data_IF_953109745398
#
_entry.id   IF_953109745398
#
_cell.length_a   1.000
_cell.length_b   1.000
_cell.length_c   1.000
_cell.angle_alpha   90.00
_cell.angle_beta   90.00
_cell.angle_gamma   90.00
#
_symmetry.space_group_name_H-M   'P 1'
#
loop_
_entity.id
_entity.type
_entity.pdbx_description
1 polymer ?
#
# COMPACT_ATOMS: atom_id res chain seq x y z
N UNK A 1 -7.74 -42.45 -39.20
CA UNK A 1 -7.55 -43.18 -38.58
C UNK A 1 -6.20 -44.09 -38.03
N UNK A 2 -5.65 -44.01 -36.97
CA UNK A 2 -6.11 -43.92 -35.76
C UNK A 2 -5.56 -43.48 -34.39
N UNK A 3 -4.86 -42.76 -33.30
CA UNK A 3 -5.56 -42.28 -32.33
C UNK A 3 -4.56 -41.85 -31.35
N UNK A 4 -5.43 -40.37 -31.16
CA UNK A 4 -4.48 -39.68 -29.95
C UNK A 4 -3.75 -40.70 -28.85
N UNK A 5 -2.49 -41.09 -28.64
CA UNK A 5 -1.71 -40.86 -27.63
C UNK A 5 -1.23 -39.58 -26.35
N UNK A 6 -2.72 -39.20 -26.09
CA UNK A 6 -2.67 -38.32 -24.71
C UNK A 6 -1.38 -38.29 -23.98
N UNK A 7 -0.47 -37.39 -23.68
CA UNK A 7 0.54 -37.26 -22.82
C UNK A 7 -0.60 -36.55 -21.54
N UNK A 8 -0.32 -37.67 -20.62
CA UNK A 8 -1.71 -37.41 -19.32
C UNK A 8 -1.22 -35.45 -19.37
N UNK A 9 -2.44 -35.10 -19.19
CA UNK A 9 -2.56 -33.18 -18.66
C UNK A 9 -2.62 -33.67 -16.75
N UNK A 10 -1.39 -33.34 -16.40
CA UNK A 10 -1.06 -33.26 -14.53
C UNK A 10 -0.46 -33.79 -14.12
N UNK A 11 0.68 -32.46 -13.92
CA UNK A 11 1.95 -32.33 -12.82
C UNK A 11 2.03 -30.83 -13.07
N UNK A 12 2.76 -30.01 -11.55
CA UNK A 12 2.39 -28.79 -11.33
C UNK A 12 2.94 -27.69 -11.63
N UNK A 13 2.59 -27.37 -12.73
CA UNK A 13 3.05 -26.26 -13.99
C UNK A 13 2.09 -24.97 -12.45
N UNK A 14 0.50 -25.63 -12.80
CA UNK A 14 0.01 -24.02 -12.01
C UNK A 14 0.35 -24.06 -10.37
N UNK A 15 0.72 -24.81 -9.37
CA UNK A 15 1.75 -24.75 -8.37
C UNK A 15 2.53 -23.62 -8.01
N UNK A 16 3.53 -23.45 -9.24
CA UNK A 16 4.74 -22.96 -9.29
C UNK A 16 4.30 -21.02 -9.61
N UNK A 17 3.05 -21.00 -10.39
CA UNK A 17 3.05 -19.43 -10.60
C UNK A 17 2.13 -18.78 -9.60
N UNK A 18 1.25 -19.58 -8.74
CA UNK A 18 0.52 -19.34 -7.49
C UNK A 18 1.54 -18.90 -6.81
N UNK A 19 2.88 -19.48 -6.25
CA UNK A 19 4.03 -19.29 -5.69
C UNK A 19 4.54 -17.79 -5.76
N UNK A 20 4.61 -17.99 -7.45
CA UNK A 20 5.37 -16.59 -7.73
C UNK A 20 4.67 -15.43 -7.61
N UNK A 21 3.18 -15.11 -7.99
CA UNK A 21 2.26 -14.48 -7.79
C UNK A 21 2.13 -14.03 -6.31
N UNK A 22 1.83 -15.04 -5.59
CA UNK A 22 1.81 -14.92 -3.81
C UNK A 22 2.74 -14.13 -3.24
N UNK A 23 4.52 -14.20 -4.23
CA UNK A 23 5.55 -13.87 -3.67
C UNK A 23 5.58 -12.38 -4.35
N UNK A 24 5.05 -12.03 -5.35
CA UNK A 24 4.91 -10.48 -5.94
C UNK A 24 3.69 -9.78 -4.67
N UNK A 25 3.02 -10.21 -4.78
CA UNK A 25 1.95 -9.75 -3.90
C UNK A 25 2.96 -9.32 -1.94
N UNK A 26 3.47 -10.47 -2.33
CA UNK A 26 3.76 -10.66 -0.74
C UNK A 26 5.55 -9.33 -0.22
N UNK A 27 6.05 -9.09 -1.53
CA UNK A 27 7.36 -8.19 -2.15
C UNK A 27 6.22 -7.10 -1.99
N UNK A 28 5.47 -6.86 -2.61
CA UNK A 28 4.37 -5.66 -2.50
C UNK A 28 4.79 -4.88 -1.17
N UNK A 29 3.68 -6.06 -0.47
CA UNK A 29 3.46 -5.92 1.19
C UNK A 29 5.16 -5.16 1.72
N UNK A 30 6.02 -6.13 2.10
CA UNK A 30 7.69 -5.85 2.26
C UNK A 30 7.88 -4.42 2.13
N UNK A 31 7.82 -4.05 0.13
CA UNK A 31 8.53 -2.75 -0.05
C UNK A 31 8.06 -1.32 0.29
N UNK A 32 6.35 -1.70 0.26
CA UNK A 32 5.86 -0.95 0.62
C UNK A 32 6.07 -0.32 2.55
N UNK A 33 5.97 -1.25 3.35
CA UNK A 33 5.94 -1.61 4.89
C UNK A 33 7.58 -0.64 4.60
N UNK A 34 8.79 -1.24 4.50
CA UNK A 34 9.78 -0.18 4.11
C UNK A 34 10.02 0.71 4.00
N UNK A 35 9.81 1.09 2.84
CA UNK A 35 9.87 2.64 2.00
C UNK A 35 8.91 3.65 2.56
N UNK A 36 7.54 3.20 3.04
CA UNK A 36 6.25 4.14 2.84
C UNK A 36 6.78 5.48 3.86
N UNK A 37 7.37 5.03 5.30
CA UNK A 37 7.69 6.29 6.36
C UNK A 37 9.48 7.11 5.29
N UNK A 38 10.00 7.13 5.33
CA UNK A 38 10.87 7.51 4.31
C UNK A 38 10.46 8.48 3.11
N UNK A 39 9.66 7.71 2.38
CA UNK A 39 8.98 8.73 1.52
C UNK A 39 8.06 9.71 1.88
N UNK A 40 7.15 9.28 3.04
CA UNK A 40 6.97 10.71 3.63
C UNK A 40 7.59 11.16 4.32
N UNK A 41 8.53 11.52 5.01
CA UNK A 41 9.52 12.03 5.71
C UNK A 41 10.32 12.96 4.66
N UNK A 42 10.59 12.32 3.81
CA UNK A 42 11.30 12.95 2.84
C UNK A 42 10.54 13.96 1.51
N UNK A 43 8.97 13.71 1.43
CA UNK A 43 8.08 14.60 0.59
C UNK A 43 7.90 16.21 2.20
N UNK A 44 7.49 15.54 3.08
CA UNK A 44 7.12 16.40 3.82
C UNK A 44 8.44 17.76 4.54
N UNK A 45 9.55 17.16 4.28
CA UNK A 45 10.64 17.81 4.66
C UNK A 45 11.25 19.38 3.72
N UNK A 46 10.74 18.62 2.61
CA UNK A 46 10.78 18.97 1.00
C UNK A 46 9.61 20.37 0.96
N UNK A 47 8.67 20.29 1.36
CA UNK A 47 7.31 20.98 1.12
C UNK A 47 7.23 22.10 2.48
N UNK A 48 7.22 21.27 3.59
CA UNK A 48 7.10 22.25 4.78
C UNK A 48 8.42 22.68 5.43
N UNK A 49 9.92 22.65 5.18
CA UNK A 49 11.27 23.58 4.93
C UNK A 49 11.31 23.79 6.15
N UNK A 50 11.25 22.73 7.02
CA UNK A 50 11.35 22.92 8.93
C UNK A 50 12.02 21.97 8.98
N UNK A 51 12.83 21.69 9.77
CA UNK A 51 12.93 20.30 11.04
C UNK A 51 11.83 20.36 11.95
N UNK A 52 10.99 19.36 10.94
CA UNK A 52 9.42 18.90 12.12
C UNK A 52 9.75 18.20 13.18
N UNK A 53 10.94 17.59 13.43
CA UNK A 53 11.46 16.81 14.48
C UNK A 53 11.32 17.32 16.10
N UNK A 54 11.36 19.03 16.07
CA UNK A 54 11.34 19.66 16.79
C UNK A 54 9.65 19.91 17.90
N UNK A 55 8.68 19.82 17.15
CA UNK A 55 7.60 20.68 17.92
C UNK A 55 6.51 19.33 18.32
N UNK A 56 6.44 17.96 17.61
CA UNK A 56 5.41 16.74 18.13
C UNK A 56 6.12 15.78 19.28
N UNK A 57 5.70 15.78 20.17
CA UNK A 57 5.84 14.27 20.77
C UNK A 57 6.00 13.20 20.22
N UNK A 58 7.11 12.57 20.87
CA UNK A 58 7.56 11.43 20.71
C UNK A 58 6.19 10.23 20.49
N UNK A 59 5.49 10.38 21.57
CA UNK A 59 4.23 9.21 21.49
C UNK A 59 3.60 9.63 20.68
N UNK A 60 3.40 10.34 20.39
CA UNK A 60 2.55 11.37 19.02
C UNK A 60 2.78 10.83 17.38
N UNK A 61 4.19 10.66 17.33
CA UNK A 61 4.82 10.18 16.30
C UNK A 61 4.88 8.62 15.99
N UNK A 62 5.09 7.93 17.29
CA UNK A 62 4.81 6.53 17.49
C UNK A 62 3.67 5.95 16.96
N UNK A 63 2.93 6.65 17.11
CA UNK A 63 1.43 6.28 17.74
C UNK A 63 0.82 6.30 15.78
N UNK A 64 1.31 7.77 15.19
CA UNK A 64 1.38 8.04 13.45
C UNK A 64 1.97 7.04 13.13
N UNK A 65 2.72 6.35 13.34
CA UNK A 65 3.38 5.88 12.29
C UNK A 65 2.89 4.08 12.47
N UNK A 66 2.12 3.90 13.45
CA UNK A 66 1.53 2.54 13.87
C UNK A 66 0.69 2.94 12.73
N UNK A 67 -0.29 3.69 13.51
CA UNK A 67 -1.82 4.11 12.21
C UNK A 67 -1.13 4.32 10.69
N UNK A 68 -0.10 4.69 10.50
CA UNK A 68 0.52 4.74 8.84
C UNK A 68 0.70 2.99 8.35
N UNK A 69 1.12 2.79 8.90
CA UNK A 69 1.10 1.14 9.29
C UNK A 69 -0.08 0.66 8.01
N UNK A 70 -0.72 0.64 9.57
CA UNK A 70 -2.02 -0.19 9.16
C UNK A 70 -3.00 0.45 8.17
N UNK A 71 -3.08 1.74 7.60
CA UNK A 71 -3.12 1.92 6.50
C UNK A 71 -2.99 1.41 5.65
N UNK A 72 -1.35 1.53 5.05
CA UNK A 72 -0.74 0.80 4.35
C UNK A 72 -1.17 -0.61 3.69
N UNK A 73 -1.48 -1.61 4.72
CA UNK A 73 -2.02 -2.95 4.81
C UNK A 73 -2.97 -2.73 4.75
N UNK A 74 -3.98 -2.39 4.78
CA UNK A 74 -5.60 -1.67 4.28
C UNK A 74 -5.10 -1.52 3.04
N UNK A 75 -4.78 -0.55 2.57
CA UNK A 75 -4.58 0.40 1.34
C UNK A 75 -4.40 -0.89 0.08
N UNK A 76 -3.45 -1.58 0.15
CA UNK A 76 -2.79 -2.38 -0.50
C UNK A 76 -3.58 -3.84 -0.90
N UNK A 77 -4.19 -4.31 0.57
CA UNK A 77 -5.29 -5.15 0.66
C UNK A 77 -6.64 -4.84 -0.17
N UNK A 78 -7.21 -3.85 -0.41
CA UNK A 78 -8.63 -2.78 -1.16
C UNK A 78 -8.19 -2.71 -2.48
N UNK A 79 -6.89 -2.36 -2.89
CA UNK A 79 -6.15 -2.45 -4.26
C UNK A 79 -6.16 -3.95 -4.48
N UNK A 80 -5.59 -5.26 -4.02
CA UNK A 80 -5.21 -6.53 -4.55
C UNK A 80 -6.60 -7.15 -5.14
N UNK A 81 -8.19 -6.56 -3.83
CA UNK A 81 -8.99 -6.87 -4.10
C UNK A 81 -9.71 -6.18 -5.18
N UNK A 82 -9.63 -4.90 -5.97
CA UNK A 82 -9.85 -4.44 -6.81
C UNK A 82 -11.29 -3.16 -5.84
N UNK A 83 -11.10 -3.07 -4.65
CA UNK A 83 -12.30 -2.34 -4.02
C UNK A 83 -12.08 -0.84 -3.95
N UNK A 84 -11.63 -0.21 -4.64
CA UNK A 84 -11.46 1.05 -5.29
C UNK A 84 -12.75 1.89 -4.14
N UNK A 85 -13.56 1.58 -4.46
CA UNK A 85 -15.15 2.41 -3.80
C UNK A 85 -14.58 2.42 -2.35
N UNK A 86 -13.74 0.94 -1.44
CA UNK A 86 -13.66 0.89 0.01
C UNK A 86 -12.31 1.64 0.06
N UNK A 87 -11.38 2.23 -0.76
CA UNK A 87 -10.50 2.90 -0.66
C UNK A 87 -10.82 4.27 -0.20
N UNK A 88 -11.99 5.06 -1.29
CA UNK A 88 -12.45 5.76 -1.35
C UNK A 88 -13.07 6.67 0.46
N UNK A 89 -13.72 5.69 0.88
CA UNK A 89 -14.31 5.58 2.37
C UNK A 89 -13.52 5.62 3.42
N UNK A 90 -12.29 4.68 3.27
CA UNK A 90 -11.49 4.68 4.35
C UNK A 90 -10.73 5.87 4.19
N UNK A 91 -10.71 6.36 3.11
CA UNK A 91 -9.60 8.05 2.84
C UNK A 91 -10.46 8.83 3.65
N UNK A 92 -11.39 9.07 3.52
CA UNK A 92 -13.16 9.96 3.75
C UNK A 92 -13.30 9.56 5.82
N UNK A 93 -12.79 8.47 5.61
CA UNK A 93 -13.08 8.10 7.27
C UNK A 93 -11.94 8.62 8.08
N UNK A 94 -10.88 8.66 7.22
CA UNK A 94 -9.28 9.02 8.15
C UNK A 94 -9.43 10.69 7.97
N UNK A 95 -10.07 11.36 7.16
CA UNK A 95 -9.78 12.71 6.97
C UNK A 95 -10.65 12.92 7.94
N UNK A 96 -11.90 12.56 8.00
CA UNK A 96 -12.91 13.06 8.86
C UNK A 96 -12.64 13.00 10.43
N UNK A 97 -12.42 11.97 10.93
CA UNK A 97 -11.60 11.63 12.13
C UNK A 97 -10.87 12.60 12.36
N UNK A 98 -9.33 13.12 11.71
CA UNK A 98 -8.49 13.63 11.84
C UNK A 98 -9.12 15.57 11.92
N UNK A 99 -10.61 15.29 11.41
CA UNK A 99 -11.27 16.83 11.77
C UNK A 99 -11.48 17.18 13.31
N UNK A 100 -11.55 16.09 14.13
CA UNK A 100 -11.88 16.19 15.43
C UNK A 100 -10.69 17.31 16.44
N UNK A 101 -9.63 17.00 16.10
CA UNK A 101 -8.72 17.34 16.52
C UNK A 101 -7.87 18.55 15.81
N UNK A 102 -8.43 19.09 15.23
CA UNK A 102 -7.85 20.04 14.24
C UNK A 102 -7.48 22.17 15.13
N UNK A 103 -7.86 21.57 16.63
CA UNK A 103 -7.86 22.94 17.13
C UNK A 103 -6.42 23.91 17.45
N UNK A 104 -5.35 22.91 17.40
CA UNK A 104 -4.07 23.90 17.48
C UNK A 104 -3.23 23.35 16.36
N UNK A 105 -3.05 24.11 15.36
CA UNK A 105 -1.78 25.06 14.08
C UNK A 105 -1.74 23.94 13.59
N UNK A 106 -1.31 22.50 13.77
CA UNK A 106 -0.47 21.37 12.93
C UNK A 106 -1.20 20.73 11.80
N UNK A 107 -2.36 21.46 11.48
CA UNK A 107 -3.48 20.64 10.56
C UNK A 107 -2.64 20.16 9.11
N UNK A 108 -2.13 21.24 8.52
CA UNK A 108 -1.56 21.28 7.06
C UNK A 108 -0.62 20.24 6.81
N UNK A 109 0.02 19.62 8.26
CA UNK A 109 1.56 18.65 8.16
C UNK A 109 0.91 17.13 8.25
N UNK A 110 0.03 16.94 9.10
CA UNK A 110 -0.63 15.76 9.17
C UNK A 110 -1.77 15.29 7.91
N UNK A 111 -2.05 16.33 7.63
CA UNK A 111 -2.91 16.38 6.39
C UNK A 111 -2.07 15.69 5.45
N UNK A 112 -0.83 16.95 4.65
CA UNK A 112 -0.04 16.31 3.38
C UNK A 112 0.70 15.04 4.04
N UNK A 113 1.07 15.16 5.54
CA UNK A 113 1.45 13.01 5.50
C UNK A 113 0.39 12.30 5.35
N UNK A 114 -0.59 11.81 5.36
CA UNK A 114 -1.79 11.29 4.84
C UNK A 114 -1.69 11.23 3.65
N UNK A 115 -2.19 12.03 3.31
CA UNK A 115 -2.35 12.31 1.32
C UNK A 115 -1.32 11.75 0.76
N UNK A 116 -0.06 12.16 1.16
CA UNK A 116 1.17 11.46 0.41
C UNK A 116 1.53 10.07 0.72
N UNK A 117 0.98 9.63 2.01
CA UNK A 117 0.85 8.04 2.55
C UNK A 117 0.50 7.54 1.72
N UNK A 118 -1.13 8.04 1.20
CA UNK A 118 -2.51 7.10 0.95
C UNK A 118 -2.26 7.33 -0.33
N UNK A 119 -1.21 8.60 -1.50
CA UNK A 119 -1.37 8.25 -2.46
C UNK A 119 -0.25 7.13 -3.21
N UNK A 120 1.42 7.60 -2.24
CA UNK A 120 2.06 6.52 -2.46
C UNK A 120 1.74 4.74 -2.11
N UNK A 121 0.98 4.58 -1.55
CA UNK A 121 0.60 3.10 -1.12
C UNK A 121 -0.68 2.93 -2.29
N UNK A 122 -1.11 3.28 -2.71
CA UNK A 122 -2.01 3.68 -3.84
C UNK A 122 -1.34 2.94 -5.28
N UNK A 123 -0.43 4.04 -5.45
CA UNK A 123 0.70 3.63 -6.72
C UNK A 123 1.70 2.17 -6.59
N UNK A 124 2.19 2.11 -5.96
CA UNK A 124 2.65 0.89 -4.97
C UNK A 124 1.57 -0.32 -5.41
N UNK A 125 0.35 -0.08 -5.16
CA UNK A 125 -0.23 -1.64 -5.20
C UNK A 125 -0.69 -1.91 -6.33
N UNK A 126 -1.02 -0.85 -6.98
CA UNK A 126 -1.27 -0.29 -8.82
C UNK A 126 -0.44 -1.14 -9.22
N UNK A 127 1.07 -0.50 -9.40
CA UNK A 127 2.42 -1.34 -9.92
C UNK A 127 2.51 -2.68 -9.49
N UNK A 128 2.03 -3.30 -8.15
CA UNK A 128 2.42 -4.39 -7.70
C UNK A 128 1.41 -5.28 -8.58
N UNK A 129 0.65 -4.70 -8.43
CA UNK A 129 -0.94 -5.91 -9.42
C UNK A 129 -1.00 -5.87 -10.40
N UNK A 130 -0.29 -5.06 -11.36
CA UNK A 130 -0.05 -5.07 -12.76
C UNK A 130 1.00 -5.84 -13.27
N UNK A 131 2.54 -5.73 -12.23
CA UNK A 131 3.65 -7.13 -12.41
C UNK A 131 3.16 -8.04 -12.15
N UNK A 132 1.87 -8.51 -11.40
CA UNK A 132 1.72 -10.07 -11.11
C UNK A 132 0.76 -10.26 -12.14
N UNK A 133 -0.12 -9.54 -12.93
CA UNK A 133 -0.95 -9.66 -14.16
C UNK A 133 0.05 -10.14 -15.20
N UNK A 134 1.08 -8.99 -15.45
CA UNK A 134 2.15 -9.41 -16.54
C UNK A 134 2.58 -10.90 -15.94
N UNK A 135 2.98 -11.81 -15.17
CA UNK A 135 3.06 -13.16 -15.22
C UNK A 135 2.32 -13.98 -15.94
N UNK A 136 3.37 -14.62 -17.36
CA UNK A 136 2.60 -15.93 -17.64
C UNK A 136 1.73 -16.11 -16.80
N UNK A 137 0.40 -16.17 -16.57
CA UNK A 137 -0.73 -17.39 -15.81
C UNK A 137 -1.18 -18.09 -17.49
N UNK A 138 -0.53 -19.08 -17.71
CA UNK A 138 -0.78 -19.70 -18.47
C UNK A 138 -2.30 -20.84 -17.76
N UNK A 139 -3.72 -20.47 -18.59
CA UNK A 139 -4.49 -21.34 -18.57
C UNK A 139 -4.75 -22.65 -19.04
#
# INVERSE_FOLDING_TARGET
MQIETSALPGAPAAAGDLVVVAAVYLAGYVALLATSTSVVSYFLERWTGTDLSAGVDADQRDTGRVIGKCENVLVLTLVFVGAYTALGLVFAAKSLVRREDMTSGDTTWYLAGTLVNFTYSIVVGVVTSVAAATLPTIV
#
